data_IF_823156955317
#
_entry.id   IF_823156955317
#
_cell.length_a   1.000
_cell.length_b   1.000
_cell.length_c   1.000
_cell.angle_alpha   90.00
_cell.angle_beta   90.00
_cell.angle_gamma   90.00
#
_symmetry.space_group_name_H-M   'P 1'
#
loop_
_entity.id
_entity.type
_entity.pdbx_description
1 polymer ?
#
# COMPACT_ATOMS: atom_id res chain seq x y z
N UNK A 1 17.74 -5.73 21.26
CA UNK A 1 17.86 -5.15 19.42
C UNK A 1 16.93 -4.19 19.51
N UNK A 2 17.54 -3.16 18.49
CA UNK A 2 17.04 -2.12 18.54
C UNK A 2 15.47 -2.44 17.49
N UNK A 3 15.27 -1.57 17.55
CA UNK A 3 13.90 -1.99 16.39
C UNK A 3 14.04 -1.33 14.94
N UNK A 4 14.23 -2.56 14.04
CA UNK A 4 14.24 -2.10 12.93
C UNK A 4 13.36 -0.43 12.15
N UNK A 5 14.41 -0.20 11.76
CA UNK A 5 14.47 1.31 10.84
C UNK A 5 12.75 1.91 10.87
N UNK A 6 12.40 1.10 9.71
CA UNK A 6 11.16 0.88 9.59
C UNK A 6 9.79 1.02 10.56
N UNK A 7 10.53 0.76 11.56
CA UNK A 7 9.47 0.71 13.18
C UNK A 7 9.80 2.07 13.95
N UNK A 8 11.00 2.17 13.79
CA UNK A 8 11.58 3.67 14.67
C UNK A 8 10.97 5.24 14.54
N UNK A 9 9.91 4.72 13.07
CA UNK A 9 9.28 6.39 13.24
C UNK A 9 7.82 5.96 13.72
N UNK A 10 7.55 4.65 13.91
CA UNK A 10 6.16 4.94 15.07
C UNK A 10 6.40 4.51 16.71
N UNK A 11 6.31 5.43 17.38
CA UNK A 11 6.21 5.07 19.03
C UNK A 11 5.22 3.64 19.27
N UNK A 12 5.62 2.99 20.26
CA UNK A 12 4.91 1.93 20.87
C UNK A 12 4.49 0.53 19.74
N UNK A 13 5.20 0.81 18.23
CA UNK A 13 4.73 -0.33 17.39
C UNK A 13 5.38 -1.65 17.94
N UNK A 14 6.25 -1.50 18.74
CA UNK A 14 7.25 -2.79 19.41
C UNK A 14 6.45 -3.97 19.40
N UNK A 15 5.14 -3.81 19.93
CA UNK A 15 3.77 -4.57 20.66
C UNK A 15 2.77 -4.99 19.00
N UNK A 16 3.09 -4.51 18.01
CA UNK A 16 2.06 -4.97 16.81
C UNK A 16 2.30 -6.18 16.86
N UNK A 17 1.24 -6.87 16.51
CA UNK A 17 0.89 -8.52 16.22
C UNK A 17 0.45 -8.41 14.79
N UNK A 18 0.89 -7.36 14.14
CA UNK A 18 0.06 -7.25 12.34
C UNK A 18 0.71 -8.22 11.48
N UNK A 19 2.26 -8.87 11.57
CA UNK A 19 2.23 -10.21 11.01
C UNK A 19 1.69 -11.52 11.74
N UNK A 20 1.48 -11.48 12.88
CA UNK A 20 0.04 -12.87 13.54
C UNK A 20 -1.03 -12.43 12.86
N UNK A 21 -1.83 -11.74 12.45
CA UNK A 21 -2.79 -11.16 11.76
C UNK A 21 -2.45 -11.30 10.48
N UNK A 22 -1.95 -10.96 9.81
CA UNK A 22 -1.76 -11.16 8.84
C UNK A 22 -1.64 -12.96 8.00
N UNK A 23 -1.13 -13.88 8.78
CA UNK A 23 -0.87 -14.88 8.73
C UNK A 23 -1.94 -15.76 8.64
N UNK A 24 -2.98 -15.20 9.33
CA UNK A 24 -4.38 -15.61 9.55
C UNK A 24 -5.74 -14.98 8.53
N UNK A 25 -5.39 -14.35 8.26
CA UNK A 25 -5.92 -13.28 7.13
C UNK A 25 -6.61 -14.31 5.79
N UNK A 26 -7.46 -14.02 4.80
CA UNK A 26 -7.98 -14.98 3.95
C UNK A 26 -7.81 -14.37 2.76
N UNK A 27 -6.58 -14.18 2.96
CA UNK A 27 -6.25 -13.36 1.43
C UNK A 27 -5.15 -14.43 0.62
N UNK A 28 -4.37 -13.90 -0.59
CA UNK A 28 -3.59 -14.98 -1.22
C UNK A 28 -2.15 -14.62 -1.15
N UNK A 29 -1.41 -15.29 -1.21
CA UNK A 29 0.07 -15.18 -0.61
C UNK A 29 0.68 -14.51 -1.16
N UNK A 30 0.60 -13.98 -2.66
CA UNK A 30 1.26 -12.55 -2.71
C UNK A 30 0.69 -11.12 -2.38
N UNK A 31 -0.57 -11.20 -1.52
CA UNK A 31 -0.85 -10.47 -0.97
C UNK A 31 -0.36 -10.07 0.02
N UNK A 32 -0.33 -11.30 0.87
CA UNK A 32 0.42 -11.00 2.46
C UNK A 32 2.29 -10.66 2.10
N UNK A 33 2.83 -11.22 0.64
CA UNK A 33 3.86 -10.94 0.34
C UNK A 33 4.26 -9.46 -0.12
N UNK A 34 3.23 -8.51 -0.64
CA UNK A 34 3.61 -7.44 -1.13
C UNK A 34 2.89 -6.58 -0.01
N UNK A 35 2.27 -7.30 1.42
CA UNK A 35 1.81 -6.00 2.19
C UNK A 35 3.66 -6.23 3.44
N UNK A 36 3.91 -7.79 3.30
CA UNK A 36 5.55 -7.10 4.26
C UNK A 36 6.33 -6.48 3.69
N UNK A 37 6.30 -6.26 1.84
CA UNK A 37 7.14 -5.46 1.13
C UNK A 37 6.98 -3.92 1.55
N UNK A 38 5.65 -3.66 1.60
CA UNK A 38 4.80 -2.29 2.14
C UNK A 38 5.36 -1.85 3.46
N UNK A 39 5.11 -2.63 3.99
CA UNK A 39 5.44 -2.82 5.68
C UNK A 39 6.95 -2.51 6.26
N UNK A 40 7.87 -3.19 4.91
CA UNK A 40 9.76 -2.72 5.23
C UNK A 40 9.69 -1.97 4.50
N UNK A 41 8.85 -1.18 3.42
CA UNK A 41 9.62 0.22 2.20
C UNK A 41 10.93 -0.52 1.97
N UNK A 42 10.16 -1.73 1.02
CA UNK A 42 10.97 -2.24 0.28
C UNK A 42 9.97 -2.31 -1.16
N UNK A 43 8.74 -1.52 -1.19
CA UNK A 43 8.50 -1.44 -2.70
C UNK A 43 9.34 -0.79 -3.49
N UNK A 44 9.42 -1.39 -4.86
CA UNK A 44 10.20 -0.24 -5.80
C UNK A 44 9.25 0.74 -6.77
N UNK A 45 9.14 1.96 -5.60
CA UNK A 45 8.39 3.19 -6.37
C UNK A 45 9.74 3.84 -6.94
N UNK A 46 9.29 4.37 -8.17
CA UNK A 46 10.69 5.47 -8.60
C UNK A 46 11.86 5.65 -7.16
N UNK A 47 11.41 6.47 -6.07
CA UNK A 47 12.67 7.37 -5.40
C UNK A 47 13.06 6.48 -4.32
N UNK A 48 12.77 5.00 -4.36
CA UNK A 48 13.30 4.01 -3.58
C UNK A 48 14.19 3.00 -4.60
N UNK A 49 13.96 2.85 -5.95
CA UNK A 49 14.90 2.37 -6.95
C UNK A 49 15.93 3.67 -7.57
N UNK A 50 15.89 4.42 -7.14
CA UNK A 50 16.76 6.00 -7.50
C UNK A 50 17.91 5.53 -6.04
N UNK A 51 17.44 5.42 -5.22
CA UNK A 51 18.09 5.09 -4.17
C UNK A 51 19.10 3.82 -4.15
N UNK A 52 18.43 3.13 -4.57
CA UNK A 52 19.05 1.83 -5.29
C UNK A 52 20.29 1.87 -6.54
N UNK A 53 19.96 2.96 -6.75
CA UNK A 53 21.09 3.11 -7.83
C UNK A 53 20.70 2.62 -9.33
N UNK A 54 19.02 2.51 -9.76
CA UNK A 54 18.48 2.30 -10.56
C UNK A 54 18.79 3.62 -11.46
N UNK A 55 18.68 3.39 -12.57
CA UNK A 55 18.55 4.15 -13.56
C UNK A 55 17.23 4.47 -14.31
N UNK A 56 16.29 5.36 -13.67
CA UNK A 56 15.36 6.09 -14.09
C UNK A 56 15.23 7.17 -15.06
N UNK A 57 15.01 6.98 -16.56
CA UNK A 57 15.05 8.54 -17.59
C UNK A 57 14.09 9.51 -18.01
N UNK A 58 13.35 8.47 -16.84
CA UNK A 58 12.11 9.99 -17.23
C UNK A 58 11.72 10.44 -15.64
N UNK A 59 12.72 10.51 -14.46
CA UNK A 59 13.26 10.70 -13.32
C UNK A 59 12.42 9.73 -12.29
N UNK A 60 12.43 10.41 -11.25
CA UNK A 60 11.42 9.75 -9.47
C UNK A 60 9.90 10.79 -9.86
N UNK A 61 9.89 11.59 -10.81
CA UNK A 61 8.22 11.85 -10.18
C UNK A 61 7.44 11.18 -10.83
N UNK A 62 5.88 11.16 -10.29
CA UNK A 62 4.90 10.44 -10.39
C UNK A 62 4.13 11.12 -11.88
N UNK A 63 3.74 10.35 -12.50
CA UNK A 63 2.99 11.02 -14.17
C UNK A 63 2.44 11.56 -13.84
N UNK A 64 1.29 11.15 -12.75
CA UNK A 64 -0.16 12.20 -12.41
C UNK A 64 0.36 13.20 -11.66
N UNK A 65 1.38 13.58 -10.62
CA UNK A 65 0.72 14.13 -9.91
C UNK A 65 2.14 15.65 -9.79
N UNK A 66 3.34 15.56 -11.03
CA UNK A 66 4.17 16.13 -11.01
C UNK A 66 5.35 15.81 -10.01
N UNK A 67 5.56 15.02 -9.05
CA UNK A 67 6.30 15.30 -7.45
C UNK A 67 6.76 13.89 -7.33
N UNK A 68 7.90 13.78 -6.47
CA UNK A 68 8.33 12.67 -6.38
C UNK A 68 7.68 11.08 -5.39
N UNK A 69 7.44 10.37 -6.71
CA UNK A 69 6.90 9.40 -5.78
C UNK A 69 7.42 8.08 -4.73
N UNK A 70 6.94 8.73 -3.85
CA UNK A 70 7.39 7.73 -2.54
C UNK A 70 6.64 6.81 -2.35
N UNK A 71 5.97 6.13 -1.27
CA UNK A 71 5.48 5.41 -0.71
C UNK A 71 4.50 5.92 -0.55
N UNK A 72 4.26 7.31 0.72
CA UNK A 72 2.80 7.73 0.88
C UNK A 72 2.59 8.30 -0.06
N UNK A 73 3.17 8.93 -1.12
CA UNK A 73 2.47 9.40 -2.14
C UNK A 73 1.47 8.34 -3.03
N UNK A 74 2.81 7.00 -3.55
CA UNK A 74 1.47 6.55 -4.05
C UNK A 74 0.65 5.69 -3.31
N UNK A 75 0.78 5.53 -1.98
CA UNK A 75 -0.82 4.66 -1.85
C UNK A 75 -2.04 6.12 -0.69
N UNK A 76 -1.55 7.45 -0.47
CA UNK A 76 -2.06 8.15 0.17
C UNK A 76 -2.35 9.56 -0.67
N UNK A 77 -1.30 10.18 -1.27
CA UNK A 77 -1.53 11.67 -1.45
C UNK A 77 -1.24 11.46 -3.20
N UNK A 78 -1.36 10.31 -3.58
CA UNK A 78 -1.81 10.43 -5.82
C UNK A 78 -3.05 10.72 -6.01
N UNK A 79 -3.15 11.89 -6.31
CA UNK A 79 -4.68 11.37 -7.32
C UNK A 79 -5.60 10.38 -6.84
N UNK A 80 -4.82 8.83 -7.75
CA UNK A 80 -5.60 7.72 -8.26
C UNK A 80 -5.68 7.24 -6.72
N UNK A 81 -4.91 7.73 -5.73
CA UNK A 81 -5.33 7.14 -4.32
C UNK A 81 -6.10 7.74 -3.60
N UNK A 82 -6.31 9.02 -3.64
CA UNK A 82 -7.31 9.09 -3.13
C UNK A 82 -8.74 9.26 -3.73
N UNK A 83 -8.78 9.44 -5.05
CA UNK A 83 -9.92 8.83 -5.73
C UNK A 83 -10.08 7.46 -5.16
N UNK A 84 -9.21 6.28 -5.36
CA UNK A 84 -9.48 4.92 -5.07
C UNK A 84 -10.15 4.72 -3.63
N UNK A 85 -9.52 5.22 -2.94
CA UNK A 85 -10.12 5.47 -1.09
C UNK A 85 -11.47 6.24 -0.79
N UNK A 86 -11.71 7.51 -1.20
CA UNK A 86 -12.57 8.36 -1.61
C UNK A 86 -13.86 7.38 -2.29
N UNK A 87 -13.58 6.56 -3.79
CA UNK A 87 -14.67 5.85 -3.69
C UNK A 87 -15.15 4.67 -3.03
N UNK A 88 -14.27 4.37 -2.58
CA UNK A 88 -14.07 2.40 -1.73
C UNK A 88 -15.26 3.13 -0.83
N UNK A 89 -14.92 4.27 0.21
CA UNK A 89 -15.71 4.94 1.23
C UNK A 89 -17.02 4.97 0.16
N UNK A 90 -17.40 5.46 -0.12
CA UNK A 90 -18.30 6.45 -0.85
C UNK A 90 -19.45 4.96 -1.18
N UNK A 91 -19.25 3.67 -1.27
CA UNK A 91 -19.82 2.75 -1.78
C UNK A 91 -19.88 1.65 -0.90
N UNK A 92 -18.83 1.58 0.01
CA UNK A 92 -19.42 0.70 1.22
C UNK A 92 -20.03 1.74 2.00
N UNK A 93 -20.27 2.64 2.14
CA UNK A 93 -21.05 3.80 3.32
C UNK A 93 -19.80 3.53 4.28
N UNK A 94 -18.72 3.53 4.38
CA UNK A 94 -17.94 3.34 5.76
C UNK A 94 -17.04 4.36 5.82
N UNK A 95 -16.40 4.54 7.10
CA UNK A 95 -16.46 5.49 7.55
C UNK A 95 -14.58 5.13 7.70
N UNK A 96 -13.82 4.67 6.03
CA UNK A 96 -12.21 4.43 6.11
C UNK A 96 -11.15 5.41 6.07
N UNK A 97 -10.85 5.84 6.76
CA UNK A 97 -9.75 6.96 6.22
C UNK A 97 -8.42 6.62 6.85
N UNK A 98 -7.32 5.99 5.78
CA UNK A 98 -6.49 5.15 6.45
C UNK A 98 -5.38 6.48 6.82
N UNK A 99 -4.76 6.50 7.73
CA UNK A 99 -3.18 7.09 7.96
C UNK A 99 -2.53 6.05 7.50
N UNK A 100 -1.50 6.82 7.72
CA UNK A 100 0.27 6.31 7.33
C UNK A 100 0.13 4.89 8.20
N UNK A 101 0.16 5.25 9.98
CA UNK A 101 0.04 4.35 10.45
C UNK A 101 -0.61 3.10 10.40
N UNK A 102 -1.93 3.77 10.19
CA UNK A 102 -3.47 2.60 10.77
C UNK A 102 -2.54 0.80 9.09
N UNK A 103 -2.43 2.02 7.56
CA UNK A 103 -1.89 1.31 6.34
C UNK A 103 -0.53 0.07 7.52
N UNK A 104 0.64 0.93 7.77
CA UNK A 104 1.24 -0.05 8.04
C UNK A 104 1.34 -1.19 8.81
N UNK A 105 0.06 -0.85 9.75
CA UNK A 105 -0.54 -1.87 10.91
C UNK A 105 -1.36 -1.93 10.94
N UNK A 106 -2.22 -1.87 9.93
CA UNK A 106 -3.33 -2.64 9.82
C UNK A 106 -4.62 -2.28 11.10
N UNK A 107 -4.13 -1.08 11.70
CA UNK A 107 -4.67 -0.84 12.85
C UNK A 107 -5.61 0.35 12.71
N UNK A 108 -7.52 0.26 13.01
CA UNK A 108 -8.29 1.04 12.76
C UNK A 108 -9.33 0.54 14.51
N UNK A 109 -9.05 2.03 14.67
CA UNK A 109 -9.89 2.83 15.64
C UNK A 109 -11.04 1.90 16.12
N UNK A 110 -11.56 1.81 15.44
CA UNK A 110 -12.92 0.84 15.48
C UNK A 110 -12.98 -0.62 15.63
N UNK A 111 -12.88 -0.76 17.20
CA UNK A 111 -12.97 -1.74 17.48
C UNK A 111 -13.81 -3.49 17.20
N UNK A 112 -15.18 -2.52 16.86
CA UNK A 112 -16.46 -3.61 16.16
C UNK A 112 -16.34 -4.57 14.93
N UNK A 113 -15.51 -3.43 14.16
CA UNK A 113 -15.40 -3.51 12.89
C UNK A 113 -14.09 -3.95 11.99
N UNK A 114 -13.09 -3.77 13.04
CA UNK A 114 -11.62 -3.75 13.16
C UNK A 114 -10.70 -4.85 11.72
N UNK A 115 -11.55 -5.99 12.02
CA UNK A 115 -11.20 -7.13 10.81
C UNK A 115 -11.64 -7.11 9.69
N UNK A 116 -12.79 -6.24 9.52
CA UNK A 116 -13.46 -5.59 8.25
C UNK A 116 -12.20 -5.13 7.36
N UNK A 117 -12.46 -3.37 8.18
CA UNK A 117 -11.53 -2.53 7.51
C UNK A 117 -9.73 -2.71 7.54
N UNK A 118 -9.42 -3.68 8.15
CA UNK A 118 -8.12 -4.57 8.25
C UNK A 118 -7.82 -4.84 6.39
N UNK A 119 -8.70 -5.77 6.60
CA UNK A 119 -9.11 -6.60 5.17
C UNK A 119 -9.19 -5.56 3.91
N UNK A 120 -10.39 -4.80 4.18
CA UNK A 120 -10.33 -3.57 3.00
C UNK A 120 -9.20 -3.01 3.16
N UNK A 121 -8.50 -2.24 3.51
CA UNK A 121 -7.20 -1.82 3.78
C UNK A 121 -6.62 -2.75 2.67
N UNK A 122 -5.92 -3.80 3.42
CA UNK A 122 -4.68 -4.66 3.08
C UNK A 122 -5.06 -4.96 1.30
N UNK A 123 -6.69 -5.01 1.44
CA UNK A 123 -6.35 -5.19 -0.55
C UNK A 123 -6.58 -4.15 -0.97
N UNK A 124 -6.74 -2.86 -0.55
CA UNK A 124 -6.81 -1.66 -1.32
C UNK A 124 -5.68 -1.33 -1.24
N UNK A 125 -4.65 -1.28 -0.50
CA UNK A 125 -3.37 -1.51 -0.72
C UNK A 125 -2.99 -2.07 -1.55
N UNK A 126 -2.82 -3.14 -2.01
CA UNK A 126 -2.21 -3.74 -2.81
C UNK A 126 -3.23 -3.99 -4.27
N UNK A 127 -4.56 -3.33 -4.52
CA UNK A 127 -5.36 -2.75 -5.86
C UNK A 127 -4.18 -1.45 -5.92
N UNK A 128 -4.63 -0.79 -5.32
CA UNK A 128 -3.24 0.43 -5.67
C UNK A 128 -2.28 0.06 -6.45
N UNK A 129 -1.71 -0.99 -5.55
CA UNK A 129 0.04 -1.78 -6.04
C UNK A 129 -0.02 -1.63 -7.68
N UNK A 130 -1.27 -3.02 -7.72
CA UNK A 130 -1.42 -3.16 -8.99
C UNK A 130 -1.76 -2.20 -10.02
N UNK A 131 -2.57 -1.46 -9.74
CA UNK A 131 -3.02 -0.09 -10.45
C UNK A 131 -1.32 0.71 -11.40
N UNK A 132 -0.64 0.62 -10.25
CA UNK A 132 0.61 0.93 -10.68
C UNK A 132 1.62 0.35 -11.43
N UNK A 133 1.84 -0.59 -11.09
CA UNK A 133 2.69 -1.61 -11.46
C UNK A 133 2.42 -3.01 -12.48
N UNK A 134 1.35 -2.90 -12.98
CA UNK A 134 0.56 -4.07 -13.52
C UNK A 134 0.78 -3.78 -14.98
N UNK A 135 0.35 -2.47 -15.45
CA UNK A 135 0.18 -1.69 -16.84
C UNK A 135 -0.90 -2.25 -17.34
N UNK A 136 -1.66 -2.74 -16.81
CA UNK A 136 -3.12 -3.60 -17.16
C UNK A 136 -3.73 -2.75 -18.38
N UNK A 137 -4.39 -3.27 -19.12
CA UNK A 137 -5.03 -2.59 -20.33
C UNK A 137 -6.53 -2.63 -19.47
N UNK A 138 -7.41 -1.31 -19.57
CA UNK A 138 -8.34 -1.04 -19.07
C UNK A 138 -9.37 -1.82 -20.09
N UNK A 139 -9.74 -3.14 -19.76
CA UNK A 139 -10.38 -3.99 -20.75
C UNK A 139 -10.64 -4.77 -19.39
N UNK A 140 -12.07 -5.05 -19.36
CA UNK A 140 -12.51 -6.52 -18.59
C UNK A 140 -11.57 -7.72 -19.43
N UNK A 141 -10.81 -8.66 -18.30
CA UNK A 141 -9.75 -9.32 -18.96
C UNK A 141 -8.42 -8.85 -19.68
N UNK A 142 -7.88 -7.60 -19.66
CA UNK A 142 -7.02 -6.79 -19.71
C UNK A 142 -5.69 -7.87 -18.92
N UNK A 143 -4.90 -8.38 -19.86
CA UNK A 143 -3.52 -8.54 -19.14
C UNK A 143 -3.04 -7.47 -18.97
N UNK A 144 -1.78 -8.06 -17.61
CA UNK A 144 -0.59 -7.42 -17.62
C UNK A 144 0.01 -7.07 -18.86
N UNK A 145 0.60 -5.69 -19.36
CA UNK A 145 1.64 -5.36 -20.32
C UNK A 145 2.84 -6.70 -20.01
N UNK A 146 3.66 -7.11 -19.33
CA UNK A 146 4.79 -7.71 -19.04
C UNK A 146 4.37 -9.62 -18.62
N UNK A 147 3.27 -9.34 -18.69
CA UNK A 147 2.33 -11.73 -18.98
C UNK A 147 2.76 -11.96 -20.23
N UNK A 148 3.62 -12.26 -21.29
CA UNK A 148 2.95 -12.69 -22.19
C UNK A 148 3.32 -14.36 -22.23
#
# INVERSE_FOLDING_TARGET
MPPPMYRQMFPGCEKSDVFKRLGLYPVRPGIKDFFVRFHTEVLPVKTWEEQKGFFLPWGVNCVICPVPETLQHTFMYCTNAELFWAQLRAELRIDLYPTWYSMKFLDTPEKQQSRCYELLTLIGLHAIWNSRTDHTLVRERGKSAWRH
#
